data_IF_373598286652
#
_entry.id   IF_373598286652
#
_cell.length_a   1.000
_cell.length_b   1.000
_cell.length_c   1.000
_cell.angle_alpha   90.00
_cell.angle_beta   90.00
_cell.angle_gamma   90.00
#
_symmetry.space_group_name_H-M   'P 1'
#
loop_
_entity.id
_entity.type
_entity.pdbx_description
1 polymer ?
#
# COMPACT_ATOMS: atom_id res chain seq x y z
N UNK A 1 -0.99 6.78 -44.87
CA UNK A 1 -0.04 7.40 -45.78
C UNK A 1 0.86 5.67 -45.52
N UNK A 2 1.42 5.23 -46.74
CA UNK A 2 2.50 4.13 -46.93
C UNK A 2 3.62 3.82 -45.92
N UNK A 3 3.89 3.06 -45.05
CA UNK A 3 5.29 2.47 -44.21
C UNK A 3 6.36 3.16 -44.43
N UNK A 4 6.77 2.47 -45.91
CA UNK A 4 7.77 3.27 -46.71
C UNK A 4 8.03 4.07 -46.96
N UNK A 5 7.15 4.90 -47.12
CA UNK A 5 7.22 6.33 -47.37
C UNK A 5 7.77 7.16 -46.34
N UNK A 6 7.30 6.78 -45.10
CA UNK A 6 7.04 7.00 -43.74
C UNK A 6 8.91 6.80 -42.99
N UNK A 7 8.64 5.79 -43.41
CA UNK A 7 10.32 5.75 -43.06
C UNK A 7 11.46 6.11 -43.65
N UNK A 8 11.29 6.77 -44.96
CA UNK A 8 12.51 7.26 -46.01
C UNK A 8 12.18 8.73 -45.65
N UNK A 9 11.22 9.27 -45.16
CA UNK A 9 11.08 10.41 -45.01
C UNK A 9 11.68 10.76 -43.38
N UNK A 10 11.47 9.70 -42.60
CA UNK A 10 12.47 9.90 -40.97
C UNK A 10 13.44 9.36 -41.49
N UNK A 11 14.33 8.55 -42.13
CA UNK A 11 15.65 8.60 -42.37
C UNK A 11 16.47 10.21 -42.83
N UNK A 12 15.59 10.72 -43.70
CA UNK A 12 16.14 12.38 -43.90
C UNK A 12 16.28 13.17 -42.96
N UNK A 13 15.39 12.86 -41.99
CA UNK A 13 15.39 13.96 -40.84
C UNK A 13 16.32 12.98 -39.84
N UNK A 14 17.21 12.89 -39.64
CA UNK A 14 18.45 12.10 -38.68
C UNK A 14 19.80 12.50 -39.39
N UNK A 15 20.33 12.54 -38.75
CA UNK A 15 21.69 13.23 -39.07
C UNK A 15 22.57 12.40 -39.83
N UNK A 16 22.69 11.35 -39.99
CA UNK A 16 23.29 10.29 -41.04
C UNK A 16 22.38 9.95 -42.19
N UNK A 17 21.26 10.63 -42.21
CA UNK A 17 20.08 9.98 -43.49
C UNK A 17 19.76 8.72 -43.30
N UNK A 18 20.10 7.72 -42.33
CA UNK A 18 19.92 6.22 -42.11
C UNK A 18 19.50 5.98 -40.81
N UNK A 19 18.26 5.19 -41.16
CA UNK A 19 17.40 4.42 -40.00
C UNK A 19 18.42 3.80 -38.57
N UNK A 20 17.93 3.83 -37.45
CA UNK A 20 18.74 3.15 -36.11
C UNK A 20 17.96 1.50 -36.11
N UNK A 21 18.74 0.98 -35.99
CA UNK A 21 18.50 -0.29 -35.69
C UNK A 21 16.82 -0.40 -34.83
N UNK A 22 17.15 0.73 -33.99
CA UNK A 22 14.97 0.90 -33.50
C UNK A 22 14.39 1.43 -34.02
N UNK A 23 14.56 2.18 -35.53
CA UNK A 23 13.84 2.19 -36.22
C UNK A 23 12.71 1.45 -37.36
N UNK A 24 14.59 0.66 -37.95
CA UNK A 24 13.96 -0.58 -38.52
C UNK A 24 13.38 -1.70 -37.95
N UNK A 25 13.54 -1.68 -36.77
CA UNK A 25 12.54 -2.61 -35.86
C UNK A 25 11.13 -2.04 -35.80
N UNK A 26 10.83 -1.12 -35.56
CA UNK A 26 9.29 -0.34 -35.68
C UNK A 26 8.85 -0.57 -37.56
N UNK A 27 9.60 -0.33 -38.13
CA UNK A 27 9.14 -0.34 -39.10
C UNK A 27 8.43 -1.69 -39.34
N UNK A 28 9.48 -2.66 -39.59
CA UNK A 28 8.19 -4.21 -39.21
C UNK A 28 7.53 -4.26 -38.45
N UNK A 29 6.98 -3.54 -37.36
CA UNK A 29 5.71 -3.69 -37.01
C UNK A 29 4.82 -2.42 -37.10
N UNK A 30 4.86 -1.75 -38.15
CA UNK A 30 4.07 -0.63 -38.66
C UNK A 30 3.80 -1.08 -40.04
N UNK A 31 3.68 -2.09 -40.72
CA UNK A 31 3.02 -3.24 -41.01
C UNK A 31 1.23 -3.32 -40.99
N UNK A 32 1.48 -3.51 -39.76
CA UNK A 32 -0.43 -3.43 -38.83
C UNK A 32 -1.04 -2.55 -38.20
N UNK A 33 -2.50 -2.03 -38.71
CA UNK A 33 -2.56 -0.83 -38.33
C UNK A 33 -3.08 -0.59 -36.62
N UNK A 34 -3.28 -2.22 -36.08
CA UNK A 34 -3.41 -2.21 -35.18
C UNK A 34 -2.29 -1.99 -34.19
N UNK A 35 -0.71 -2.48 -34.38
CA UNK A 35 0.02 -2.12 -33.52
C UNK A 35 0.57 -0.72 -34.29
N UNK A 36 0.34 -0.07 -35.08
CA UNK A 36 0.72 1.83 -34.95
C UNK A 36 -0.59 2.27 -34.05
N UNK A 37 -1.86 1.39 -33.67
CA UNK A 37 -2.70 1.99 -32.64
C UNK A 37 -1.86 2.28 -31.32
N UNK A 38 -1.20 0.98 -30.70
CA UNK A 38 -0.54 0.38 -29.89
C UNK A 38 0.94 1.53 -29.47
N UNK A 39 1.31 1.71 -30.62
CA UNK A 39 2.39 2.94 -30.83
C UNK A 39 2.05 4.24 -29.94
N UNK A 40 0.83 4.70 -30.67
CA UNK A 40 0.47 5.77 -30.53
C UNK A 40 0.14 5.55 -28.92
N UNK A 41 -0.23 4.71 -28.71
CA UNK A 41 -0.93 5.08 -26.80
C UNK A 41 0.36 4.39 -26.01
N UNK A 42 1.17 3.73 -26.30
CA UNK A 42 2.07 2.74 -25.06
C UNK A 42 3.40 3.44 -25.44
N UNK A 43 3.45 3.86 -26.97
CA UNK A 43 4.69 4.00 -27.17
C UNK A 43 5.79 3.21 -27.91
N UNK A 44 6.99 3.30 -28.10
CA UNK A 44 8.41 2.80 -28.48
C UNK A 44 8.50 1.37 -27.96
N UNK A 45 8.79 1.76 -26.00
CA UNK A 45 9.55 0.96 -25.71
C UNK A 45 8.83 -0.47 -25.38
N UNK A 46 7.28 0.05 -24.91
CA UNK A 46 6.56 -0.99 -24.43
C UNK A 46 6.12 -1.83 -26.09
N UNK A 47 6.02 -1.56 -27.35
CA UNK A 47 6.02 -2.33 -28.44
C UNK A 47 7.66 -3.07 -28.60
N UNK A 48 8.52 -2.72 -28.27
CA UNK A 48 9.47 -3.29 -28.88
C UNK A 48 10.14 -4.12 -27.77
N UNK A 49 10.10 -3.79 -26.39
CA UNK A 49 10.49 -4.48 -25.52
C UNK A 49 9.39 -5.36 -24.56
N UNK A 50 8.36 -5.68 -25.07
CA UNK A 50 7.05 -6.45 -24.35
C UNK A 50 7.70 -8.01 -25.01
N UNK A 51 7.67 -8.62 -24.11
CA UNK A 51 8.50 -10.34 -24.24
C UNK A 51 7.58 -11.03 -24.36
N UNK A 52 5.88 -10.76 -24.16
CA UNK A 52 4.74 -11.39 -24.01
C UNK A 52 3.36 -11.06 -24.49
N UNK A 53 3.72 -9.93 -25.54
CA UNK A 53 2.69 -9.26 -25.83
C UNK A 53 2.04 -9.58 -27.28
N UNK A 54 0.68 -10.27 -27.80
CA UNK A 54 0.45 -10.47 -28.82
C UNK A 54 -0.49 -9.23 -29.77
N UNK A 55 0.09 -9.10 -30.83
CA UNK A 55 -0.70 -8.04 -31.64
C UNK A 55 -2.12 -8.24 -31.52
N UNK A 56 -2.96 -9.05 -31.13
CA UNK A 56 -4.18 -8.87 -31.39
C UNK A 56 -4.77 -9.08 -29.90
N UNK A 57 -3.88 -9.00 -28.23
CA UNK A 57 -4.22 -8.33 -27.43
C UNK A 57 -3.99 -7.04 -27.16
N UNK A 58 -4.61 -6.23 -27.04
CA UNK A 58 -4.26 -4.86 -26.16
C UNK A 58 -3.88 -4.77 -25.11
N UNK A 59 -4.51 -5.90 -23.91
CA UNK A 59 -4.38 -5.71 -23.14
C UNK A 59 -3.34 -6.55 -22.08
N UNK A 60 -2.44 -7.37 -23.18
CA UNK A 60 -1.16 -7.57 -23.02
C UNK A 60 -0.01 -6.25 -22.56
N UNK A 61 -0.60 -5.59 -23.86
CA UNK A 61 0.45 -4.21 -23.92
C UNK A 61 0.17 -3.11 -23.17
N UNK A 62 -0.99 -3.33 -22.51
CA UNK A 62 -1.38 -2.36 -21.46
C UNK A 62 -0.64 -2.74 -19.79
N UNK A 63 -0.64 -4.57 -19.81
CA UNK A 63 -0.21 -4.46 -18.59
C UNK A 63 1.14 -4.32 -18.01
N UNK A 64 2.18 -4.65 -19.20
CA UNK A 64 3.61 -4.22 -19.81
C UNK A 64 3.62 -3.37 -19.01
N UNK A 65 2.61 -2.47 -20.64
CA UNK A 65 2.71 -0.57 -19.74
C UNK A 65 2.54 -0.20 -18.63
N UNK A 66 1.76 -0.47 -18.10
CA UNK A 66 1.30 0.21 -16.46
C UNK A 66 2.02 -0.42 -15.48
N UNK A 67 2.92 -1.00 -15.99
CA UNK A 67 3.87 -2.12 -14.44
C UNK A 67 5.16 -0.34 -14.42
N UNK A 68 5.74 -0.37 -15.42
CA UNK A 68 6.82 0.91 -15.54
C UNK A 68 6.66 2.23 -15.77
N UNK A 69 5.76 2.03 -16.88
CA UNK A 69 5.19 3.69 -16.78
C UNK A 69 4.91 4.43 -16.12
N UNK A 70 3.55 3.52 -15.36
CA UNK A 70 2.75 4.52 -14.63
C UNK A 70 2.32 3.96 -12.72
N UNK A 71 2.75 2.87 -12.89
CA UNK A 71 2.82 2.10 -11.40
C UNK A 71 3.97 2.86 -10.71
N UNK A 72 4.99 2.43 -11.31
CA UNK A 72 6.37 2.88 -10.59
C UNK A 72 6.69 4.32 -10.26
N UNK A 73 5.96 5.09 -11.04
CA UNK A 73 5.94 6.66 -11.04
C UNK A 73 5.44 7.09 -9.82
N UNK A 74 4.03 6.15 -9.52
CA UNK A 74 3.03 6.92 -8.42
C UNK A 74 3.72 6.09 -7.06
N UNK A 75 4.07 4.99 -6.92
CA UNK A 75 3.91 4.40 -6.10
C UNK A 75 5.63 5.13 -5.36
N UNK A 76 6.73 5.78 -6.22
CA UNK A 76 7.42 6.04 -5.69
C UNK A 76 7.00 7.67 -5.42
N UNK A 77 6.26 8.43 -5.97
CA UNK A 77 5.48 9.59 -5.70
C UNK A 77 5.34 9.53 -4.19
N UNK A 78 4.08 8.33 -4.22
CA UNK A 78 3.12 8.08 -2.51
C UNK A 78 4.40 7.59 -1.67
N UNK A 79 5.17 6.91 -1.68
CA UNK A 79 6.38 7.07 -1.01
C UNK A 79 7.22 8.18 -0.47
N UNK A 80 7.77 8.88 -1.42
CA UNK A 80 8.38 10.05 -0.98
C UNK A 80 7.44 11.21 -0.33
N UNK A 81 6.14 11.42 -0.83
CA UNK A 81 5.35 11.74 0.01
C UNK A 81 4.65 11.75 1.33
N UNK A 82 4.70 10.27 1.56
CA UNK A 82 4.44 9.33 2.59
C UNK A 82 5.74 9.77 3.64
N UNK A 83 6.89 9.29 3.24
CA UNK A 83 7.92 9.93 4.05
C UNK A 83 8.22 11.66 4.46
N UNK A 84 7.96 12.45 3.56
CA UNK A 84 7.95 13.84 3.58
C UNK A 84 7.01 14.43 4.64
N UNK A 85 5.55 13.46 5.14
CA UNK A 85 4.78 13.92 5.50
C UNK A 85 4.82 13.01 7.04
N UNK A 86 5.65 12.84 6.94
CA UNK A 86 5.72 11.37 8.55
C UNK A 86 6.73 12.69 9.48
N UNK A 87 6.19 12.31 10.86
CA UNK A 87 6.23 13.02 11.80
C UNK A 87 7.56 13.55 12.29
N UNK A 88 8.36 12.33 12.33
CA UNK A 88 10.28 12.00 12.14
C UNK A 88 10.68 12.87 11.74
N UNK A 89 10.32 13.02 10.22
CA UNK A 89 11.16 13.87 9.08
C UNK A 89 10.59 15.45 8.78
N UNK A 90 9.49 15.57 9.64
CA UNK A 90 8.51 17.29 9.25
C UNK A 90 7.72 17.72 10.11
N UNK A 91 8.09 16.46 11.25
CA UNK A 91 7.11 17.17 12.48
C UNK A 91 5.68 17.00 12.46
N UNK A 92 5.22 17.37 13.77
CA UNK A 92 3.19 16.95 13.82
C UNK A 92 2.55 18.14 13.01
N UNK A 93 2.86 19.30 12.62
CA UNK A 93 2.09 19.75 11.74
C UNK A 93 1.63 19.55 10.03
N UNK A 94 2.58 18.89 9.58
CA UNK A 94 2.58 17.98 8.15
C UNK A 94 2.01 16.84 8.71
N UNK A 95 2.10 16.00 9.71
CA UNK A 95 1.70 14.79 9.94
C UNK A 95 -0.30 14.95 9.89
N UNK A 96 -0.67 15.63 10.02
CA UNK A 96 -2.14 15.94 10.07
C UNK A 96 -1.98 15.88 8.35
N UNK A 97 -1.37 16.51 7.85
CA UNK A 97 -1.95 16.46 6.23
C UNK A 97 -1.88 15.26 5.51
N UNK A 98 -1.17 14.59 5.98
CA UNK A 98 -0.48 12.87 5.30
C UNK A 98 -1.76 12.17 4.80
N UNK A 99 -2.74 11.60 5.46
CA UNK A 99 -3.95 11.12 5.03
C UNK A 99 -4.49 12.03 3.95
N UNK A 100 -4.78 12.96 3.90
CA UNK A 100 -5.13 13.47 3.07
C UNK A 100 -4.08 13.79 1.92
N UNK A 101 -2.91 13.72 1.66
CA UNK A 101 -2.14 14.29 0.71
C UNK A 101 -2.21 12.69 0.29
N UNK A 102 -1.67 11.43 1.16
CA UNK A 102 -2.03 10.04 0.39
C UNK A 102 -3.08 9.70 -0.27
N UNK A 103 -4.70 10.27 -0.05
CA UNK A 103 -5.66 9.75 -0.77
C UNK A 103 -5.82 10.54 -1.85
N UNK A 104 -5.42 12.06 -2.07
CA UNK A 104 -5.42 12.61 -3.25
C UNK A 104 -4.32 12.23 -3.89
N UNK A 105 -3.16 11.82 -4.06
CA UNK A 105 -2.27 11.12 -4.63
C UNK A 105 -2.65 9.59 -5.42
N UNK A 106 -3.70 9.00 -4.32
CA UNK A 106 -4.12 8.03 -4.82
C UNK A 106 -5.40 7.84 -5.83
N UNK A 107 -6.09 9.07 -6.02
CA UNK A 107 -6.70 9.70 -6.68
C UNK A 107 -6.23 9.94 -7.90
N UNK A 108 -4.86 11.01 -7.71
CA UNK A 108 -4.33 11.32 -9.18
C UNK A 108 -3.64 10.13 -9.90
N UNK A 109 -3.24 8.84 -9.00
CA UNK A 109 -3.00 7.60 -10.00
C UNK A 109 -3.90 7.03 -10.31
N UNK A 110 -5.29 6.95 -9.86
CA UNK A 110 -6.68 6.43 -10.24
C UNK A 110 -6.84 7.03 -11.58
N UNK A 111 -6.66 8.31 -11.97
CA UNK A 111 -7.56 9.45 -12.79
C UNK A 111 -6.43 8.83 -13.73
N UNK A 112 -4.80 8.67 -13.45
CA UNK A 112 -4.17 8.49 -14.88
C UNK A 112 -3.80 7.07 -15.57
N UNK A 113 -4.33 6.28 -14.52
CA UNK A 113 -4.65 5.27 -14.96
C UNK A 113 -6.30 4.87 -15.62
N UNK A 114 -6.68 5.38 -15.50
CA UNK A 114 -8.42 5.78 -15.94
C UNK A 114 -8.24 6.22 -17.53
N UNK A 115 -7.21 6.96 -17.32
CA UNK A 115 -6.66 7.57 -19.33
C UNK A 115 -6.24 7.29 -19.84
N UNK A 116 -5.20 6.59 -18.99
CA UNK A 116 -4.65 5.13 -19.79
C UNK A 116 -4.99 3.98 -20.01
N UNK A 117 -5.88 3.55 -19.76
CA UNK A 117 -6.79 3.18 -20.15
C UNK A 117 -7.86 2.52 -20.53
N UNK A 118 -8.77 4.33 -21.01
CA UNK A 118 -9.54 4.20 -21.41
C UNK A 118 -9.51 4.54 -23.28
N UNK A 119 -8.19 5.59 -23.16
CA UNK A 119 -7.89 6.16 -24.28
C UNK A 119 -7.72 5.12 -25.77
N UNK A 120 -8.06 5.32 -26.46
CA UNK A 120 -8.14 4.56 -28.12
C UNK A 120 -8.06 5.49 -29.56
N UNK A 121 -6.31 5.43 -29.88
CA UNK A 121 -5.91 6.57 -30.86
C UNK A 121 -6.14 5.73 -32.42
N UNK A 122 -7.50 7.01 -32.92
CA UNK A 122 -7.68 7.09 -34.42
C UNK A 122 -6.95 6.95 -34.97
N UNK A 123 -6.41 5.99 -35.98
CA UNK A 123 -5.02 5.45 -36.91
C UNK A 123 -6.42 5.23 -38.34
N UNK A 124 -6.88 6.49 -38.72
CA UNK A 124 -6.99 6.97 -40.18
C UNK A 124 -5.88 6.77 -41.38
N UNK A 125 -6.11 6.30 -42.69
CA UNK A 125 -5.27 6.75 -43.67
C UNK A 125 -5.60 8.51 -43.98
N UNK A 126 -6.60 8.27 -43.68
CA UNK A 126 -7.02 10.08 -43.55
C UNK A 126 -6.12 11.23 -43.54
N UNK A 127 -5.50 10.85 -42.54
CA UNK A 127 -4.92 11.23 -40.84
C UNK A 127 -3.66 11.78 -41.21
N UNK A 128 -3.26 12.65 -41.48
CA UNK A 128 -1.48 12.41 -41.82
C UNK A 128 -0.57 13.01 -41.04
N UNK A 129 -1.11 13.06 -39.45
CA UNK A 129 -0.55 12.96 -38.20
C UNK A 129 -1.20 12.69 -37.13
N UNK A 130 -1.30 11.35 -36.83
CA UNK A 130 -2.92 10.86 -35.78
C UNK A 130 -1.46 11.08 -34.29
N UNK A 131 -2.48 12.10 -33.67
CA UNK A 131 -1.50 12.50 -32.23
C UNK A 131 -1.58 11.20 -31.24
N UNK A 132 -0.47 11.00 -30.79
CA UNK A 132 -0.06 9.53 -29.81
C UNK A 132 -0.58 10.80 -28.30
N UNK A 133 -1.27 10.27 -27.58
CA UNK A 133 -0.71 10.32 -26.22
C UNK A 133 0.42 9.80 -24.74
N UNK A 134 1.11 8.33 -25.80
CA UNK A 134 2.58 8.31 -25.28
C UNK A 134 3.42 9.75 -24.60
N UNK A 135 3.66 10.23 -25.35
CA UNK A 135 4.76 11.60 -25.35
C UNK A 135 4.07 12.51 -24.42
N UNK A 136 2.77 12.76 -24.68
CA UNK A 136 2.08 14.00 -23.55
C UNK A 136 1.78 13.18 -22.51
N UNK A 137 1.37 12.20 -22.45
CA UNK A 137 0.94 11.45 -20.81
C UNK A 137 2.46 11.77 -20.58
N UNK A 138 3.77 10.98 -20.45
CA UNK A 138 4.79 11.19 -20.07
C UNK A 138 4.95 12.67 -19.56
N UNK A 139 5.20 13.66 -20.25
CA UNK A 139 5.53 14.77 -19.71
C UNK A 139 4.43 15.49 -18.45
N UNK A 140 3.11 14.90 -18.86
CA UNK A 140 2.00 15.82 -18.01
C UNK A 140 1.79 15.58 -16.97
N UNK A 141 2.11 13.63 -16.77
CA UNK A 141 2.03 13.05 -15.29
C UNK A 141 3.51 13.42 -14.32
N UNK A 142 4.57 14.13 -15.04
CA UNK A 142 5.53 14.38 -14.10
C UNK A 142 5.25 15.59 -13.40
N UNK A 143 4.99 16.68 -14.45
CA UNK A 143 3.97 17.77 -14.16
C UNK A 143 3.17 18.05 -13.65
N UNK A 144 1.86 17.17 -13.43
CA UNK A 144 1.20 16.78 -12.59
C UNK A 144 0.95 16.51 -11.14
N UNK A 145 2.53 15.63 -11.02
CA UNK A 145 3.25 15.00 -9.84
C UNK A 145 3.42 16.17 -9.18
N UNK A 146 4.73 16.94 -9.88
CA UNK A 146 5.05 18.32 -9.27
C UNK A 146 4.43 19.26 -8.62
N UNK A 147 3.37 20.22 -9.51
CA UNK A 147 2.63 20.53 -9.29
C UNK A 147 1.67 20.42 -8.19
N UNK A 148 1.08 19.13 -8.00
CA UNK A 148 0.73 18.47 -6.94
C UNK A 148 1.35 18.82 -5.25
N UNK A 149 2.57 18.61 -5.90
CA UNK A 149 3.71 18.47 -4.35
C UNK A 149 3.98 19.77 -4.16
N UNK A 150 3.92 21.15 -5.24
CA UNK A 150 3.97 22.18 -4.66
C UNK A 150 2.64 22.91 -4.04
N UNK A 151 1.70 22.29 -4.48
CA UNK A 151 0.08 22.68 -3.92
C UNK A 151 0.24 22.28 -2.44
N UNK A 152 0.23 21.25 -1.98
CA UNK A 152 0.44 20.29 -0.60
C UNK A 152 1.71 21.06 -0.39
N UNK A 153 2.48 21.01 -0.21
CA UNK A 153 3.46 21.86 0.39
C UNK A 153 3.28 23.42 0.81
N UNK A 154 2.39 24.19 0.06
CA UNK A 154 2.30 25.18 0.12
C UNK A 154 0.74 25.54 1.14
N UNK A 155 0.01 24.38 1.21
CA UNK A 155 -1.47 24.30 1.83
C UNK A 155 -0.41 23.99 3.39
N UNK A 156 0.69 23.18 3.47
CA UNK A 156 1.47 23.07 4.55
C UNK A 156 1.58 24.05 5.28
N UNK A 157 2.53 24.64 4.29
CA UNK A 157 2.98 26.07 5.01
C UNK A 157 2.01 26.89 5.25
N UNK A 158 1.40 26.74 4.55
CA UNK A 158 -0.06 28.02 5.03
C UNK A 158 -0.76 27.83 6.36
N UNK A 159 -0.39 26.07 6.58
CA UNK A 159 -1.63 25.92 7.54
C UNK A 159 -0.74 26.66 9.02
N UNK A 160 0.66 26.22 8.74
CA UNK A 160 1.66 26.12 9.80
C UNK A 160 1.50 27.55 10.54
N UNK A 161 1.84 28.22 9.20
CA UNK A 161 2.24 30.10 9.47
C UNK A 161 1.14 30.77 9.96
N UNK A 162 -0.48 30.32 9.71
CA UNK A 162 -1.01 30.75 10.49
C UNK A 162 -2.06 32.45 9.48
N UNK A 163 -0.83 32.72 8.04
CA UNK A 163 -0.61 34.28 7.86
C UNK A 163 -1.84 34.38 7.21
N UNK A 164 -2.28 33.46 6.46
CA UNK A 164 -3.43 33.02 5.30
C UNK A 164 -4.98 33.37 6.05
N UNK A 165 -5.74 34.04 6.19
CA UNK A 165 -7.12 34.60 6.20
C UNK A 165 -7.60 33.22 6.27
N UNK A 166 -8.01 32.57 5.10
CA UNK A 166 -8.30 31.35 5.20
C UNK A 166 -8.03 29.88 5.94
N UNK A 167 -6.90 29.69 6.30
CA UNK A 167 -6.04 28.82 6.70
C UNK A 167 -6.18 29.22 8.42
N UNK A 168 -6.48 30.30 9.12
CA UNK A 168 -6.54 30.84 10.14
C UNK A 168 -7.12 30.69 10.53
N UNK A 169 -7.38 29.20 11.12
CA UNK A 169 -8.15 28.72 12.67
C UNK A 169 -8.25 29.74 13.60
N UNK A 170 -9.80 29.93 14.45
CA UNK A 170 -9.56 31.04 15.13
C UNK A 170 -8.36 30.63 16.81
N UNK A 171 -7.86 29.85 16.08
CA UNK A 171 -6.84 29.18 17.20
C UNK A 171 -5.80 29.24 17.35
N UNK A 172 -5.07 29.85 16.22
CA UNK A 172 -4.05 31.21 16.49
C UNK A 172 -3.54 32.19 16.44
N UNK A 173 -4.87 32.68 16.55
CA UNK A 173 -5.22 33.84 17.40
C UNK A 173 -4.59 34.13 18.84
N UNK A 174 -5.10 33.10 19.41
CA UNK A 174 -5.18 32.97 21.04
C UNK A 174 -4.65 31.52 21.47
N UNK A 175 -3.00 31.81 21.94
CA UNK A 175 -2.15 30.67 22.52
C UNK A 175 -2.87 29.92 23.51
N UNK A 176 -3.48 30.04 24.24
CA UNK A 176 -4.23 29.63 25.60
C UNK A 176 -5.59 29.05 24.98
N UNK A 177 -6.04 29.02 23.56
CA UNK A 177 -6.85 28.04 23.38
C UNK A 177 -6.60 26.72 22.35
N UNK A 178 -5.02 27.06 22.16
CA UNK A 178 -4.47 25.83 21.45
C UNK A 178 -3.76 24.47 22.44
N UNK A 179 -3.18 25.34 23.80
CA UNK A 179 -3.31 24.68 25.09
C UNK A 179 -4.05 24.11 25.58
N UNK A 180 -5.11 24.87 25.84
CA UNK A 180 -6.57 24.08 25.97
C UNK A 180 -7.48 22.75 25.15
N UNK A 181 -6.95 23.12 24.11
CA UNK A 181 -7.53 21.67 23.01
C UNK A 181 -6.46 20.18 23.49
N UNK A 182 -5.25 20.87 23.45
CA UNK A 182 -4.14 19.99 24.21
C UNK A 182 -4.33 19.30 25.22
N UNK A 183 -4.56 20.00 26.02
CA UNK A 183 -4.98 19.43 27.57
C UNK A 183 -6.35 18.72 27.53
N UNK A 184 -7.38 18.82 26.79
CA UNK A 184 -8.41 17.98 26.74
C UNK A 184 -8.50 16.88 25.68
N UNK A 185 -7.21 16.81 24.55
CA UNK A 185 -7.15 15.71 24.32
C UNK A 185 -6.26 14.68 25.04
N UNK A 186 -5.32 15.09 25.58
CA UNK A 186 -4.37 14.23 26.35
C UNK A 186 -5.59 13.67 27.84
N UNK A 187 -6.62 14.68 28.28
CA UNK A 187 -7.03 14.17 29.08
C UNK A 187 -8.73 13.18 28.42
N UNK A 188 -8.57 13.24 27.02
CA UNK A 188 -9.53 12.17 26.88
C UNK A 188 -8.67 10.49 26.50
N UNK A 189 -7.41 11.00 25.80
CA UNK A 189 -6.37 9.87 26.03
C UNK A 189 -5.95 9.22 26.95
N UNK A 190 -5.94 9.91 28.06
CA UNK A 190 -5.88 9.35 29.59
C UNK A 190 -7.03 8.52 29.72
N UNK A 191 -8.38 8.96 30.03
CA UNK A 191 -9.51 8.36 29.90
C UNK A 191 -9.73 7.52 29.25
N UNK A 192 -9.50 7.05 27.71
CA UNK A 192 -9.29 5.84 26.92
C UNK A 192 -8.45 4.64 27.77
N UNK A 193 -7.23 5.29 27.79
CA UNK A 193 -6.57 4.29 28.71
C UNK A 193 -6.98 3.87 29.95
N UNK A 194 -7.35 4.59 31.15
CA UNK A 194 -8.07 4.11 32.10
C UNK A 194 -9.20 2.95 31.70
N UNK A 195 -10.36 3.54 30.97
CA UNK A 195 -11.53 2.81 30.44
C UNK A 195 -10.82 1.50 29.76
N UNK A 196 -10.23 1.61 28.99
CA UNK A 196 -8.58 -0.24 28.54
C UNK A 196 -8.82 -1.05 29.39
N UNK A 197 -7.88 0.06 30.56
CA UNK A 197 -7.22 -0.66 31.57
C UNK A 197 -8.34 -1.44 33.17
N UNK A 198 -9.86 -0.80 32.79
CA UNK A 198 -10.89 -1.09 33.99
C UNK A 198 -11.15 -2.84 32.78
N UNK A 199 -11.46 -2.16 31.96
CA UNK A 199 -11.96 -3.28 31.43
C UNK A 199 -11.29 -4.46 30.95
N UNK A 200 -10.14 -4.72 31.03
CA UNK A 200 -8.74 -5.69 31.42
C UNK A 200 -8.75 -6.00 32.26
N UNK A 201 -8.87 -5.45 33.38
CA UNK A 201 -9.17 -5.95 35.06
C UNK A 201 -10.77 -6.49 35.16
N UNK A 202 -11.57 -6.20 35.13
CA UNK A 202 -12.85 -6.33 35.04
C UNK A 202 -12.37 -8.22 33.98
N UNK A 203 -12.27 -7.92 33.20
CA UNK A 203 -12.25 -9.46 32.24
C UNK A 203 -11.10 -10.43 32.66
N UNK A 204 -10.11 -9.97 33.51
CA UNK A 204 -9.14 -10.85 34.32
C UNK A 204 -10.10 -11.38 35.49
N UNK A 205 -10.99 -10.38 36.34
CA UNK A 205 -11.99 -10.79 37.29
C UNK A 205 -12.55 -11.95 36.85
N UNK A 206 -13.64 -11.72 35.87
CA UNK A 206 -14.32 -12.25 35.16
C UNK A 206 -14.12 -13.91 35.23
N UNK A 207 -13.00 -14.01 34.13
CA UNK A 207 -12.64 -15.16 34.12
C UNK A 207 -12.00 -15.94 35.06
N UNK A 208 -11.18 -15.16 36.22
CA UNK A 208 -10.86 -15.56 37.28
C UNK A 208 -11.82 -16.29 38.08
N UNK A 209 -12.89 -15.80 38.43
CA UNK A 209 -14.15 -16.15 38.84
C UNK A 209 -14.59 -17.20 37.88
N UNK A 210 -14.58 -17.29 36.65
CA UNK A 210 -15.65 -18.39 36.27
C UNK A 210 -14.76 -19.58 36.27
N UNK A 211 -13.15 -19.63 36.06
CA UNK A 211 -12.59 -20.58 36.69
C UNK A 211 -12.25 -21.08 37.91
N UNK A 212 -12.92 -20.36 38.91
CA UNK A 212 -12.82 -20.66 40.21
C UNK A 212 -14.76 -21.48 40.81
N UNK A 213 -15.38 -20.57 39.47
CA UNK A 213 -16.83 -21.61 40.03
C UNK A 213 -17.32 -22.70 39.24
N UNK A 214 -17.05 -24.13 39.96
CA UNK A 214 -17.37 -25.32 39.22
C UNK A 214 -18.33 -25.44 37.92
N UNK A 215 -19.67 -24.73 38.22
CA UNK A 215 -21.00 -24.59 37.29
C UNK A 215 -20.56 -23.44 36.33
N UNK A 216 -19.71 -22.29 36.78
CA UNK A 216 -19.63 -21.52 35.73
C UNK A 216 -18.70 -22.32 34.69
N UNK A 217 -17.47 -22.73 34.95
CA UNK A 217 -16.51 -23.53 34.49
C UNK A 217 -17.18 -24.37 33.65
N UNK A 218 -17.77 -25.62 34.23
CA UNK A 218 -18.61 -26.52 33.13
C UNK A 218 -19.47 -26.09 31.83
N UNK A 219 -19.86 -24.63 32.20
CA UNK A 219 -20.85 -24.00 31.43
C UNK A 219 -19.68 -23.15 30.28
N UNK A 220 -18.68 -22.72 30.47
CA UNK A 220 -17.59 -22.51 29.80
C UNK A 220 -16.97 -23.83 29.03
N UNK A 221 -16.82 -24.59 29.63
CA UNK A 221 -16.34 -25.52 29.19
C UNK A 221 -17.01 -26.34 27.30
N UNK A 222 -18.56 -26.16 28.62
CA UNK A 222 -19.37 -26.96 27.52
C UNK A 222 -19.54 -26.24 26.45
N UNK A 223 -19.58 -24.90 26.01
CA UNK A 223 -19.74 -23.50 24.82
C UNK A 223 -18.76 -23.98 24.46
N UNK A 224 -17.47 -23.98 24.48
CA UNK A 224 -16.08 -24.43 23.94
C UNK A 224 -15.81 -25.78 23.06
N UNK A 225 -16.50 -26.56 23.72
CA UNK A 225 -16.67 -27.57 23.16
C UNK A 225 -17.60 -27.55 21.97
N UNK A 226 -18.68 -27.02 22.12
CA UNK A 226 -19.99 -26.90 21.10
C UNK A 226 -18.82 -25.94 19.98
N UNK A 227 -18.18 -25.24 20.16
CA UNK A 227 -17.81 -24.38 19.38
C UNK A 227 -16.78 -25.29 18.36
N UNK A 228 -15.89 -25.90 18.55
CA UNK A 228 -14.83 -27.00 18.60
C UNK A 228 -15.36 -27.97 17.48
N UNK A 229 -16.90 -28.40 18.25
CA UNK A 229 -17.51 -29.31 17.68
C UNK A 229 -18.35 -28.45 16.36
N UNK A 230 -18.57 -27.54 16.38
CA UNK A 230 -19.16 -27.16 14.91
C UNK A 230 -18.39 -26.96 13.80
N UNK A 231 -17.20 -25.85 14.33
CA UNK A 231 -16.11 -25.87 13.35
C UNK A 231 -15.30 -26.90 12.49
N UNK A 232 -15.60 -28.20 13.42
CA UNK A 232 -15.45 -29.46 12.44
C UNK A 232 -16.22 -29.93 11.55
N UNK A 233 -17.57 -30.16 12.15
CA UNK A 233 -18.58 -30.14 11.25
C UNK A 233 -18.59 -29.57 9.95
N UNK A 234 -18.20 -28.04 10.25
CA UNK A 234 -17.99 -27.18 9.12
C UNK A 234 -16.96 -27.10 7.85
N UNK A 235 -15.86 -27.92 8.42
CA UNK A 235 -14.38 -28.56 7.50
C UNK A 235 -13.66 -26.81 7.47
N UNK A 236 -14.40 -25.70 8.96
CA UNK A 236 -13.44 -24.45 8.43
C UNK A 236 -12.74 -25.01 9.80
N UNK A 237 -12.44 -26.00 10.26
CA UNK A 237 -11.33 -26.27 11.48
C UNK A 237 -10.36 -27.62 10.91
N UNK A 238 -9.51 -27.49 10.09
CA UNK A 238 -8.49 -28.19 9.68
C UNK A 238 -7.43 -28.47 10.45
N UNK A 239 -7.65 -27.42 11.76
CA UNK A 239 -6.16 -27.36 12.69
C UNK A 239 -5.77 -28.67 13.85
N UNK A 240 -6.81 -29.27 13.81
CA UNK A 240 -6.43 -31.14 14.27
C UNK A 240 -5.89 -31.91 13.29
N UNK A 241 -5.67 -31.51 11.92
CA UNK A 241 -4.37 -32.10 10.87
C UNK A 241 -3.31 -31.72 11.72
N UNK A 242 -3.09 -30.49 12.02
CA UNK A 242 -1.29 -29.92 12.08
C UNK A 242 -0.89 -30.80 13.28
N UNK A 243 -1.19 -31.08 14.28
CA UNK A 243 -0.61 -31.79 15.26
C UNK A 243 -1.04 -32.95 14.72
N UNK A 244 -1.27 -33.93 14.64
CA UNK A 244 -1.43 -35.17 14.17
C UNK A 244 -0.70 -35.65 12.75
N UNK A 245 -0.48 -34.41 12.02
CA UNK A 245 0.48 -34.78 10.57
C UNK A 245 2.33 -35.14 11.16
N UNK A 246 1.92 -36.32 10.21
CA UNK A 246 3.38 -36.90 10.54
C UNK A 246 4.29 -35.80 10.31
N UNK A 247 4.90 -35.29 9.92
CA UNK A 247 5.61 -34.12 9.37
C UNK A 247 5.56 -32.97 10.69
N UNK A 248 5.37 -32.90 11.08
CA UNK A 248 4.54 -32.29 12.41
C UNK A 248 5.09 -33.09 13.94
N UNK A 249 4.74 -33.84 13.84
CA UNK A 249 5.07 -34.83 14.47
C UNK A 249 6.64 -35.15 14.57
N UNK A 250 7.00 -35.79 13.54
CA UNK A 250 8.62 -35.95 13.42
C UNK A 250 9.29 -35.05 13.20
N UNK A 251 8.86 -33.87 13.34
CA UNK A 251 9.33 -32.13 14.04
C UNK A 251 9.81 -31.85 15.27
N UNK A 252 8.16 -32.29 15.91
CA UNK A 252 8.37 -32.40 17.70
C UNK A 252 9.62 -33.23 18.07
N UNK A 253 9.33 -34.65 17.49
CA UNK A 253 10.13 -35.20 18.08
C UNK A 253 11.53 -35.63 17.60
N UNK A 254 12.25 -34.80 16.67
CA UNK A 254 13.28 -34.00 16.18
C UNK A 254 14.03 -32.90 17.24
N UNK A 255 12.79 -31.60 17.19
CA UNK A 255 13.09 -30.63 18.10
C UNK A 255 13.55 -31.19 19.97
N UNK A 256 12.61 -31.90 20.42
CA UNK A 256 12.68 -32.84 21.94
C UNK A 256 14.06 -33.81 21.75
N UNK A 257 13.99 -34.59 21.08
CA UNK A 257 14.96 -35.42 20.37
C UNK A 257 16.88 -35.16 20.28
N UNK A 258 16.27 -34.19 19.13
CA UNK A 258 18.08 -33.09 18.89
C UNK A 258 18.96 -32.84 20.05
N UNK A 259 18.10 -32.76 21.32
CA UNK A 259 18.35 -31.52 22.02
C UNK A 259 18.16 -30.04 22.04
N UNK A 260 17.72 -29.73 20.88
CA UNK A 260 17.70 -27.89 20.63
C UNK A 260 16.75 -27.46 21.10
N UNK A 261 15.96 -28.11 21.58
CA UNK A 261 14.83 -27.46 22.89
C UNK A 261 14.95 -28.39 24.37
N UNK A 262 15.74 -27.28 25.01
CA UNK A 262 16.00 -27.71 26.49
C UNK A 262 14.77 -27.19 27.51
N UNK A 263 13.69 -28.21 27.67
CA UNK A 263 12.13 -27.93 28.57
C UNK A 263 12.70 -27.62 29.61
N UNK A 264 13.83 -27.62 30.14
CA UNK A 264 14.01 -27.61 31.69
C UNK A 264 14.51 -25.99 31.90
N UNK A 265 15.17 -25.26 30.56
CA UNK A 265 15.17 -24.22 30.29
C UNK A 265 14.41 -23.26 30.50
N UNK A 266 13.33 -23.92 29.07
CA UNK A 266 12.42 -23.06 28.76
C UNK A 266 11.07 -22.71 29.78
N UNK A 267 11.42 -24.34 30.80
CA UNK A 267 10.74 -23.81 32.35
C UNK A 267 10.81 -23.08 32.83
N UNK A 268 12.07 -23.17 33.24
CA UNK A 268 12.92 -21.88 34.06
C UNK A 268 12.56 -19.90 33.10
N UNK A 269 12.62 -20.38 32.41
CA UNK A 269 12.71 -18.74 31.63
C UNK A 269 10.97 -18.43 31.80
N UNK A 270 10.44 -19.26 31.83
CA UNK A 270 8.62 -19.07 31.90
C UNK A 270 8.42 -18.56 33.27
N UNK A 271 9.31 -19.38 34.71
CA UNK A 271 9.08 -19.00 35.52
C UNK A 271 9.52 -17.35 36.17
N UNK A 272 10.77 -17.26 35.05
CA UNK A 272 11.19 -15.96 35.84
C UNK A 272 10.50 -14.67 34.69
N UNK A 273 10.10 -15.53 33.80
CA UNK A 273 8.50 -14.40 33.13
C UNK A 273 7.64 -13.48 34.00
N UNK A 274 6.54 -14.94 34.88
CA UNK A 274 5.68 -15.23 35.32
C UNK A 274 6.39 -14.29 36.10
N UNK A 275 7.47 -14.72 37.41
CA UNK A 275 8.17 -13.90 38.29
C UNK A 275 8.40 -12.54 38.21
N UNK A 276 8.66 -12.10 36.68
CA UNK A 276 8.52 -10.65 36.90
C UNK A 276 7.73 -9.95 36.60
N UNK A 277 6.23 -10.63 35.61
CA UNK A 277 4.99 -10.15 35.43
C UNK A 277 4.41 -9.59 36.66
N UNK A 278 4.56 -10.81 37.39
CA UNK A 278 3.88 -10.91 39.28
C UNK A 278 4.44 -10.13 39.84
N UNK A 279 5.76 -9.25 39.87
CA UNK A 279 6.68 -8.60 40.75
C UNK A 279 5.91 -7.65 41.64
N UNK A 280 5.34 -6.95 40.78
CA UNK A 280 4.45 -6.00 41.12
C UNK A 280 3.24 -6.60 42.64
N UNK A 281 2.76 -7.60 42.64
CA UNK A 281 1.49 -7.99 43.52
C UNK A 281 2.57 -8.49 44.72
N UNK A 282 4.04 -8.71 44.75
CA UNK A 282 4.48 -9.48 45.91
C UNK A 282 5.09 -8.38 46.85
N UNK A 283 5.01 -7.14 46.11
CA UNK A 283 5.42 -5.34 46.94
C UNK A 283 3.88 -5.48 47.42
N UNK A 284 2.67 -6.12 47.65
CA UNK A 284 1.79 -5.12 48.31
C UNK A 284 1.47 -5.92 49.43
N UNK A 285 2.06 -6.91 50.26
CA UNK A 285 1.62 -7.74 51.18
C UNK A 285 2.50 -7.03 53.04
#
# INVERSE_FOLDING_TARGET
>A
MPTDALFSRFAMLREHGTLTPVDEALRSKFTSPALRQIYLRFGPSTLLNCTFCHADDTFSYLLYHYSINILLPHIFHIFCLGLATSETVSGYESSRWRGQALLCALALAAVDIAVTTTYSPVVSPSIPAPGGIFWVASTLRYLALCLFDAVVAFLIYASATGRFLLFSAPSAADPELARRRMEEAVTKANLSLQLSQTNLRAYTIARNATVRNTTLKASDDDYWRRVVSVEESQGLGDDRGVFEDEEVQAAISRAYGSGSMNVEQMRKEADVYVKNVTRWLDTTR
#
